data_IF_469527120243
#
_entry.id   IF_469527120243
#
_cell.length_a   1.000
_cell.length_b   1.000
_cell.length_c   1.000
_cell.angle_alpha   90.00
_cell.angle_beta   90.00
_cell.angle_gamma   90.00
#
_symmetry.space_group_name_H-M   'P 1'
#
loop_
_entity.id
_entity.type
_entity.pdbx_description
1 polymer ?
#
# COMPACT_ATOMS: atom_id res chain seq x y z
N UNK A 1 0.71 18.92 -15.08
CA UNK A 1 -0.01 17.61 -14.77
C UNK A 1 -1.48 17.81 -14.30
N UNK A 2 -2.04 16.61 -14.55
CA UNK A 2 -3.64 16.70 -14.69
C UNK A 2 -3.67 16.20 -13.42
N UNK A 3 -4.80 16.75 -12.99
CA UNK A 3 -5.93 16.09 -11.41
C UNK A 3 -5.58 14.25 -11.71
N UNK A 4 -6.18 13.86 -12.77
CA UNK A 4 -6.19 12.12 -13.32
C UNK A 4 -4.91 11.94 -12.99
N UNK A 5 -3.63 12.68 -13.62
CA UNK A 5 -2.18 12.22 -13.80
C UNK A 5 -1.84 12.33 -12.01
N UNK A 6 -2.22 12.73 -11.42
CA UNK A 6 -1.79 13.15 -9.84
C UNK A 6 -2.47 12.02 -9.09
N UNK A 7 -3.82 11.85 -9.56
CA UNK A 7 -4.49 10.94 -8.53
C UNK A 7 -3.66 9.20 -9.25
N UNK A 8 -3.45 8.83 -10.35
CA UNK A 8 -2.87 7.89 -10.63
C UNK A 8 -1.18 7.80 -10.11
N UNK A 9 -0.54 9.18 -9.92
CA UNK A 9 1.21 8.92 -9.14
C UNK A 9 0.88 8.74 -7.98
N UNK A 10 -0.33 8.88 -7.62
CA UNK A 10 -0.55 8.51 -5.85
C UNK A 10 -1.10 6.89 -5.40
N UNK A 11 -1.95 6.78 -6.79
CA UNK A 11 -1.96 5.26 -6.96
C UNK A 11 -0.87 4.21 -6.60
N UNK A 12 -0.09 4.63 -7.80
CA UNK A 12 1.25 3.88 -8.07
C UNK A 12 1.71 3.88 -7.12
N UNK A 13 2.23 4.83 -6.44
CA UNK A 13 2.82 5.48 -5.25
C UNK A 13 1.94 4.02 -4.05
N UNK A 14 0.74 4.52 -3.25
CA UNK A 14 0.41 3.29 -2.88
C UNK A 14 0.34 1.55 -3.03
N UNK A 15 0.47 1.69 -4.12
CA UNK A 15 0.45 0.44 -4.65
C UNK A 15 2.04 -0.27 -4.40
N UNK A 16 2.86 0.47 -4.54
CA UNK A 16 4.19 0.10 -4.69
C UNK A 16 5.01 -0.06 -2.80
N UNK A 17 3.94 1.09 -2.01
CA UNK A 17 4.77 0.40 -0.86
C UNK A 17 4.00 0.04 -0.23
N UNK A 18 2.43 -0.88 -0.93
CA UNK A 18 1.54 -2.19 -0.36
C UNK A 18 3.11 -3.04 -0.35
N UNK A 19 3.40 -2.94 -1.78
CA UNK A 19 4.51 -4.55 -2.34
C UNK A 19 5.49 -3.85 -1.51
N UNK A 20 6.15 -3.23 -1.13
CA UNK A 20 7.16 -3.14 0.24
C UNK A 20 7.30 -3.51 1.05
N UNK A 21 6.23 -3.16 1.90
CA UNK A 21 5.85 -3.69 3.18
C UNK A 21 5.37 -5.21 3.14
N UNK A 22 4.83 -5.38 2.30
CA UNK A 22 4.39 -7.12 2.38
C UNK A 22 6.36 -8.00 2.07
N UNK A 23 6.50 -7.37 0.99
CA UNK A 23 8.08 -7.87 1.15
C UNK A 23 8.96 -7.88 2.91
N UNK A 24 8.68 -6.75 3.11
CA UNK A 24 9.50 -6.91 4.61
C UNK A 24 8.88 -7.43 5.25
N UNK A 25 7.46 -7.53 5.93
CA UNK A 25 6.98 -8.27 6.75
C UNK A 25 7.09 -9.69 6.45
N UNK A 26 7.17 -10.85 5.15
CA UNK A 26 7.77 -11.92 4.64
C UNK A 26 9.17 -11.91 5.29
N UNK A 27 9.76 -11.02 4.92
CA UNK A 27 11.62 -11.19 5.78
C UNK A 27 11.56 -11.46 7.07
N UNK A 28 10.69 -10.51 7.71
CA UNK A 28 10.63 -10.72 9.43
C UNK A 28 10.03 -11.59 10.03
N UNK A 29 8.73 -12.50 9.18
CA UNK A 29 8.11 -12.72 9.74
C UNK A 29 9.08 -14.30 9.31
N UNK A 30 10.01 -14.50 8.88
CA UNK A 30 10.44 -15.70 8.47
C UNK A 30 12.02 -15.66 9.56
N UNK A 31 12.89 -14.52 9.64
CA UNK A 31 14.10 -14.33 10.21
C UNK A 31 14.31 -13.90 11.43
N UNK A 32 12.73 -13.97 12.18
CA UNK A 32 12.39 -13.20 13.51
C UNK A 32 10.85 -13.58 14.02
N UNK A 33 10.48 -14.29 13.82
CA UNK A 33 9.04 -14.44 14.14
C UNK A 33 8.32 -13.94 15.40
N UNK A 34 9.62 -13.82 16.08
CA UNK A 34 9.05 -13.31 18.14
C UNK A 34 8.67 -11.37 17.46
N UNK A 35 9.38 -10.77 16.74
CA UNK A 35 9.55 -9.22 17.02
C UNK A 35 7.71 -9.19 16.60
N UNK A 36 6.86 -9.30 17.19
CA UNK A 36 5.46 -9.62 17.14
C UNK A 36 5.04 -8.00 17.38
N UNK A 37 5.54 -7.19 17.43
CA UNK A 37 5.47 -5.29 17.46
C UNK A 37 6.04 -4.80 16.23
N UNK A 38 6.76 -5.57 15.95
CA UNK A 38 7.59 -4.61 14.14
C UNK A 38 6.28 -5.92 13.35
N UNK A 39 5.96 -6.69 12.91
CA UNK A 39 5.08 -7.87 12.38
C UNK A 39 3.49 -7.02 12.74
N UNK A 40 2.80 -6.25 13.52
CA UNK A 40 1.82 -5.46 13.80
C UNK A 40 2.08 -4.19 13.21
N UNK A 41 2.95 -3.28 13.20
CA UNK A 41 3.18 -2.37 13.06
C UNK A 41 2.85 -1.98 11.46
N UNK A 42 4.39 -3.56 10.65
CA UNK A 42 3.82 -4.00 9.37
C UNK A 42 2.47 -3.80 8.71
N UNK A 43 1.99 -5.13 9.37
CA UNK A 43 0.62 -5.48 8.77
C UNK A 43 -0.27 -3.66 8.73
N UNK A 44 -0.78 -2.67 9.83
CA UNK A 44 -1.32 -1.78 10.21
C UNK A 44 -1.01 -0.85 8.86
N UNK A 45 0.69 -0.83 8.51
CA UNK A 45 0.99 -0.27 7.04
C UNK A 45 0.34 -0.72 6.02
N UNK A 46 0.55 -2.23 6.04
CA UNK A 46 -0.24 -2.74 4.92
C UNK A 46 -1.63 -2.34 4.66
N UNK A 47 -2.24 -2.44 5.39
CA UNK A 47 -3.84 -2.35 5.21
C UNK A 47 -4.28 -1.11 5.54
N UNK A 48 -3.48 0.17 6.17
CA UNK A 48 -3.48 1.82 5.18
C UNK A 48 -3.58 2.11 3.46
N UNK A 49 -2.00 1.25 3.47
CA UNK A 49 -1.96 1.65 1.73
C UNK A 49 -2.96 0.61 0.33
N UNK A 50 -3.13 -0.73 1.29
CA UNK A 50 -4.26 -1.33 0.69
C UNK A 50 -5.71 -0.54 0.52
N UNK A 51 -6.20 0.06 1.91
CA UNK A 51 -7.33 0.76 1.66
C UNK A 51 -6.90 2.02 0.52
N UNK A 52 -6.04 2.82 0.97
CA UNK A 52 -5.68 4.31 0.02
C UNK A 52 -5.67 3.73 -1.91
N UNK A 53 -5.12 2.22 -1.88
CA UNK A 53 -4.78 2.35 -3.26
C UNK A 53 -6.13 1.98 -3.82
N UNK A 54 -7.19 1.25 -2.90
CA UNK A 54 -8.68 1.09 -3.44
C UNK A 54 -9.68 2.47 -3.56
N UNK A 55 -9.34 3.14 -2.58
CA UNK A 55 -10.14 4.09 -2.78
C UNK A 55 -9.52 5.08 -4.04
N UNK A 56 -8.27 5.33 -4.63
CA UNK A 56 -7.60 6.25 -5.57
C UNK A 56 -8.23 5.32 -6.75
N UNK A 57 -7.84 3.83 -6.66
CA UNK A 57 -8.45 3.14 -8.02
C UNK A 57 -9.79 3.61 -8.03
N UNK A 58 -10.74 3.48 -7.47
CA UNK A 58 -12.68 4.17 -7.56
C UNK A 58 -12.33 5.61 -8.08
N UNK A 59 -11.60 6.20 -7.82
CA UNK A 59 -11.48 7.82 -8.19
C UNK A 59 -11.46 7.46 -9.60
N UNK A 60 -10.16 6.99 -10.02
CA UNK A 60 -9.45 7.07 -11.71
C UNK A 60 -10.56 5.99 -12.29
N UNK A 61 -11.43 4.83 -11.67
CA UNK A 61 -12.53 4.26 -12.68
C UNK A 61 -13.33 5.37 -12.33
N UNK A 62 -14.32 6.42 -11.92
CA UNK A 62 -14.88 7.21 -11.90
C UNK A 62 -14.62 8.30 -13.33
N UNK A 63 -13.66 8.69 -13.29
CA UNK A 63 -13.24 9.90 -13.76
C UNK A 63 -12.88 9.23 -15.53
N UNK A 64 -12.84 7.84 -15.43
CA UNK A 64 -12.80 7.21 -16.98
C UNK A 64 -14.84 6.88 -17.31
N UNK A 65 -15.35 7.64 -16.87
CA UNK A 65 -16.85 7.40 -17.12
C UNK A 65 -17.03 8.38 -17.94
#
# INVERSE_FOLDING_TARGET
MTEIDRIRKEYETAVSKKQELSERLRQVEKTDPNKFSEIWIIRDQIAYWEGKSEGLKFALDELKR
#
